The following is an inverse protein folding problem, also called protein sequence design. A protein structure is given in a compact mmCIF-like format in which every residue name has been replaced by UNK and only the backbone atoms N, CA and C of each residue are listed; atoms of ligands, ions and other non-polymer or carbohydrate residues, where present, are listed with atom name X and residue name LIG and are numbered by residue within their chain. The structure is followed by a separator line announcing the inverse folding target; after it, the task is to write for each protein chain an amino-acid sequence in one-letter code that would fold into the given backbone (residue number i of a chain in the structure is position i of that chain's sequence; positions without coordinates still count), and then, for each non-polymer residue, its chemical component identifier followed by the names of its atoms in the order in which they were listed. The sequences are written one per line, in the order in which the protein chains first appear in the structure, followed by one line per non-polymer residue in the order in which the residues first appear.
data_IF_961725763583
#
_entry.id   IF_961725763583
#
_cell.length_a   1.000
_cell.length_b   1.000
_cell.length_c   1.000
_cell.angle_alpha   90.00
_cell.angle_beta   90.00
_cell.angle_gamma   90.00
#
_symmetry.space_group_name_H-M   'P 1'
#
loop_
_entity.id
_entity.type
_entity.pdbx_description
1 polymer ?
#
# COMPACT_ATOMS: atom_id res chain seq x y z
N UNK A 1 4.98 -11.29 -8.83
CA UNK A 1 4.47 -12.07 -7.41
C UNK A 1 3.19 -11.99 -6.52
N UNK A 2 2.83 -11.58 -5.63
CA UNK A 2 1.67 -11.20 -5.18
C UNK A 2 1.10 -10.77 -6.63
N UNK A 3 0.90 -9.62 -6.99
CA UNK A 3 0.40 -9.07 -8.45
C UNK A 3 0.11 -10.21 -9.63
N UNK A 4 1.18 -10.91 -9.29
CA UNK A 4 1.12 -12.27 -10.92
C UNK A 4 0.01 -12.99 -10.56
N UNK A 5 -0.27 -13.93 -9.04
CA UNK A 5 -0.70 -14.57 -8.22
C UNK A 5 -2.67 -13.73 -8.52
N UNK A 6 -2.64 -13.14 -8.24
CA UNK A 6 -4.39 -12.20 -8.36
C UNK A 6 -5.52 -13.04 -9.29
N UNK A 7 -6.12 -13.60 -9.22
CA UNK A 7 -7.52 -13.25 -10.68
C UNK A 7 -7.50 -12.66 -11.15
N UNK A 8 -8.31 -12.54 -12.12
CA UNK A 8 -8.10 -12.13 -13.26
C UNK A 8 -9.28 -10.97 -13.07
N UNK A 9 -10.25 -11.24 -12.18
CA UNK A 9 -11.18 -10.17 -12.01
C UNK A 9 -10.84 -9.03 -11.16
N UNK A 10 -9.81 -9.52 -9.91
CA UNK A 10 -9.49 -8.47 -9.08
C UNK A 10 -8.56 -7.80 -9.69
N UNK A 11 -7.40 -8.54 -10.49
CA UNK A 11 -6.75 -7.64 -11.37
C UNK A 11 -7.37 -6.40 -12.71
N UNK A 12 -8.37 -6.69 -12.60
CA UNK A 12 -9.32 -5.63 -13.56
C UNK A 12 -9.69 -4.90 -12.31
N UNK A 13 -10.14 -4.98 -11.59
CA UNK A 13 -10.61 -3.84 -10.55
C UNK A 13 -9.59 -3.05 -10.24
N UNK A 14 -8.44 -3.67 -9.83
CA UNK A 14 -7.22 -2.83 -9.58
C UNK A 14 -6.70 -1.53 -10.08
N UNK A 15 -6.80 -2.09 -11.73
CA UNK A 15 -5.96 -1.77 -12.65
C UNK A 15 -5.53 0.26 -12.53
N UNK A 16 -7.04 0.58 -12.56
CA UNK A 16 -6.56 2.15 -12.17
C UNK A 16 -7.02 2.98 -10.96
N UNK A 17 -7.20 2.29 -10.16
CA UNK A 17 -7.52 2.50 -8.54
C UNK A 17 -5.97 3.44 -8.64
N UNK A 18 -6.80 4.41 -7.24
CA UNK A 18 -5.43 5.49 -7.01
C UNK A 18 -5.97 5.30 -5.29
N UNK A 19 -4.50 5.07 -4.16
CA UNK A 19 -4.53 5.57 -3.40
C UNK A 19 -4.08 6.56 -2.86
N UNK A 20 -4.95 7.26 -1.53
CA UNK A 20 -4.12 8.39 -0.73
C UNK A 20 -3.36 7.36 0.10
N UNK A 21 -1.78 8.40 0.24
CA UNK A 21 -0.53 7.89 0.80
C UNK A 21 -0.53 9.25 1.92
N UNK A 22 -0.48 8.77 3.46
CA UNK A 22 0.69 9.75 4.16
C UNK A 22 0.87 8.67 5.53
N UNK A 23 1.95 9.49 6.24
CA UNK A 23 2.19 8.97 7.57
C UNK A 23 1.51 9.58 8.57
N UNK A 24 0.25 9.81 8.32
CA UNK A 24 -0.92 10.41 9.33
C UNK A 24 -1.67 9.01 9.26
N UNK A 25 -1.92 8.37 8.05
CA UNK A 25 -2.32 7.50 8.86
C UNK A 25 -1.95 6.06 9.10
N UNK A 26 -0.70 5.95 8.48
CA UNK A 26 0.26 4.99 9.44
C UNK A 26 0.50 4.93 10.91
N UNK A 27 0.42 6.41 11.16
CA UNK A 27 1.01 6.79 12.43
C UNK A 27 -0.47 6.44 13.26
N UNK A 28 -1.17 6.76 12.92
CA UNK A 28 -2.95 6.63 13.07
C UNK A 28 -3.29 5.15 13.86
N UNK A 29 -2.85 4.17 13.22
CA UNK A 29 -2.88 2.93 13.22
C UNK A 29 -1.72 2.45 14.78
N UNK A 30 -0.81 3.29 14.94
CA UNK A 30 -0.26 2.96 16.34
C UNK A 30 -0.71 3.54 17.57
N UNK A 31 -2.02 4.65 17.37
CA UNK A 31 -2.59 5.69 18.13
C UNK A 31 -2.10 6.72 18.01
N UNK A 32 -1.13 7.91 17.23
CA UNK A 32 -0.86 8.84 17.26
C UNK A 32 -1.57 9.72 16.07
N UNK A 33 -2.75 10.48 16.80
CA UNK A 33 -3.45 10.78 15.92
C UNK A 33 -3.31 12.67 16.01
N UNK A 34 -2.63 13.04 17.60
CA UNK A 34 -2.33 14.51 17.60
C UNK A 34 -1.16 14.77 16.74
N UNK A 35 -1.58 15.92 15.60
CA UNK A 35 -0.69 16.15 15.01
C UNK A 35 -0.60 17.97 14.47
N UNK A 36 0.40 18.42 15.11
CA UNK A 36 0.49 20.21 14.47
C UNK A 36 0.00 20.50 13.60
N UNK A 37 -0.38 21.70 13.59
CA UNK A 37 -0.48 22.45 12.40
C UNK A 37 0.34 22.17 10.83
N UNK A 38 1.48 22.41 11.12
CA UNK A 38 2.25 22.72 10.37
C UNK A 38 2.66 20.60 9.72
N UNK A 39 3.09 20.01 10.58
CA UNK A 39 3.01 18.53 11.03
C UNK A 39 1.66 18.32 9.55
N UNK A 40 0.77 18.34 9.41
CA UNK A 40 -0.81 18.31 8.81
C UNK A 40 -0.26 18.56 7.43
N UNK A 41 0.07 19.71 7.20
CA UNK A 41 0.77 20.46 6.04
C UNK A 41 1.79 19.71 5.58
N UNK A 42 2.66 19.31 5.75
CA UNK A 42 3.90 18.71 5.89
C UNK A 42 3.51 17.61 5.29
N UNK A 43 2.67 16.10 6.16
CA UNK A 43 1.99 15.35 6.13
C UNK A 43 1.19 15.21 4.81
N UNK A 44 0.52 16.06 4.03
CA UNK A 44 -0.46 15.87 3.42
C UNK A 44 -0.68 14.84 2.84
N UNK A 45 -1.92 14.20 2.59
CA UNK A 45 -1.74 13.08 1.59
C UNK A 45 -1.67 13.58 -0.08
N UNK A 46 -0.59 12.23 -0.35
CA UNK A 46 -0.44 12.43 -1.86
C UNK A 46 -1.16 10.76 -2.91
N UNK A 47 -1.32 11.33 -3.90
CA UNK A 47 -1.62 9.83 -5.06
C UNK A 47 -0.94 9.16 -5.47
N UNK A 48 -1.17 7.74 -5.34
CA UNK A 48 -0.48 7.24 -5.79
C UNK A 48 -1.52 5.91 -6.96
N UNK A 49 -1.18 5.59 -8.07
CA UNK A 49 -1.64 4.02 -8.56
C UNK A 49 -1.24 3.15 -7.52
N UNK A 50 -2.84 2.11 -7.12
CA UNK A 50 -2.62 0.83 -6.90
C UNK A 50 -1.63 -0.07 -7.62
N UNK A 51 -1.93 -0.40 -8.46
CA UNK A 51 -0.86 -0.95 -10.11
C UNK A 51 0.15 -0.07 -10.19
N UNK A 52 1.53 -0.52 -10.19
CA UNK A 52 2.83 0.37 -10.88
C UNK A 52 3.37 -0.72 -11.60
N UNK A 53 3.49 -0.15 -12.94
CA UNK A 53 4.98 -0.85 -13.58
C UNK A 53 6.26 -0.01 -13.53
N UNK A 54 7.04 -1.21 -13.16
CA UNK A 54 8.33 -1.42 -13.21
C UNK A 54 8.74 -0.56 -14.53
N UNK A 55 9.62 0.27 -14.86
CA UNK A 55 10.48 0.79 -15.85
C UNK A 55 11.58 -0.21 -16.89
N UNK A 56 11.89 -0.44 -15.92
CA UNK A 56 12.72 -1.54 -16.41
C UNK A 56 13.14 -3.38 -16.76
N UNK A 57 11.76 -3.66 -16.44
CA UNK A 57 11.28 -4.88 -16.39
C UNK A 57 9.86 -5.30 -16.83
N UNK A 58 9.16 -4.25 -17.14
CA UNK A 58 8.05 -4.06 -17.54
C UNK A 58 7.08 -4.60 -16.41
N UNK A 59 7.44 -5.02 -15.52
CA UNK A 59 6.95 -6.41 -14.32
C UNK A 59 5.55 -5.26 -13.81
N UNK A 60 4.69 -6.00 -13.64
CA UNK A 60 2.92 -5.14 -12.71
C UNK A 60 3.45 -5.71 -10.95
N UNK A 61 3.59 -4.92 -10.51
CA UNK A 61 3.02 -4.67 -8.96
C UNK A 61 2.01 -4.06 -8.14
N UNK A 62 2.04 -4.26 -7.33
CA UNK A 62 0.98 -3.71 -6.02
C UNK A 62 1.81 -2.88 -5.12
N UNK A 63 1.48 -1.36 -5.21
CA UNK A 63 1.74 -0.44 -4.46
C UNK A 63 1.34 -0.22 -2.81
N UNK A 64 1.57 -1.52 -2.39
CA UNK A 64 0.89 -1.78 -0.86
C UNK A 64 1.79 -0.68 0.01
N UNK A 65 1.14 -0.68 0.74
CA UNK A 65 1.22 0.53 1.75
C UNK A 65 0.81 0.80 3.68
N UNK A 66 1.38 0.45 4.90
CA UNK A 66 0.35 0.81 5.88
C UNK A 66 0.16 2.59 5.89
N UNK A 67 1.24 2.71 4.80
CA UNK A 67 0.51 4.62 4.43
C UNK A 67 -0.80 4.59 3.60
N UNK A 68 -1.44 3.98 3.38
CA UNK A 68 -2.87 4.00 2.37
C UNK A 68 -3.85 4.37 3.59
N UNK A 69 -4.82 5.37 3.47
CA UNK A 69 -6.09 5.76 4.03
C UNK A 69 -7.25 5.67 3.48
N UNK A 70 -7.27 5.71 2.07
CA UNK A 70 -8.66 5.07 1.35
C UNK A 70 -7.98 5.11 -0.32
N UNK A 71 -8.70 4.68 -0.91
CA UNK A 71 -9.20 4.35 -2.43
C UNK A 71 -10.08 5.96 -2.92
N UNK A 72 -9.37 6.55 -3.67
CA UNK A 72 -10.26 7.46 -4.51
C UNK A 72 -11.42 7.41 -5.18
N UNK A 73 -12.65 7.93 -4.76
CA UNK A 73 -13.82 7.72 -4.82
C UNK A 73 -15.05 6.27 -4.47
N UNK A 74 -14.21 5.72 -3.82
CA UNK A 74 -14.58 4.65 -2.44
C UNK A 74 -15.22 5.27 -0.91
N UNK A 75 -16.13 4.66 -0.53
CA UNK A 75 -15.74 4.72 0.88
C UNK A 75 -15.18 4.37 1.55
N UNK A 76 -14.63 4.95 2.50
CA UNK A 76 -13.09 4.43 3.30
C UNK A 76 -13.50 3.20 4.36
N UNK A 77 -14.22 2.90 4.84
CA UNK A 77 -14.72 1.63 5.43
C UNK A 77 -14.03 0.38 4.40
N UNK A 78 -14.78 0.09 2.96
CA UNK A 78 -14.90 -0.54 2.29
C UNK A 78 -13.23 -0.56 1.51
N UNK A 79 -12.83 0.76 1.28
CA UNK A 79 -11.75 1.03 0.69
C UNK A 79 -10.78 0.63 1.82
N UNK A 80 -10.47 0.38 3.06
CA UNK A 80 -9.39 -0.11 4.13
C UNK A 80 -9.85 -1.68 4.31
N UNK A 81 -10.86 -2.40 4.11
CA UNK A 81 -11.13 -3.52 3.97
C UNK A 81 -10.71 -4.39 2.82
N UNK A 82 -10.67 -3.61 1.42
CA UNK A 82 -10.21 -4.06 0.80
C UNK A 82 -8.79 -3.82 -0.05
N UNK A 83 -8.09 -2.78 0.58
CA UNK A 83 -6.90 -2.80 0.98
C UNK A 83 -6.23 -4.16 2.11
N UNK A 84 -6.69 -4.25 3.22
CA UNK A 84 -6.38 -5.03 3.85
C UNK A 84 -6.25 -6.52 3.29
N UNK A 85 -7.25 -7.37 2.76
CA UNK A 85 -7.54 -8.23 1.63
C UNK A 85 -6.22 -8.02 0.36
N UNK A 86 -5.81 -7.37 0.54
CA UNK A 86 -4.86 -7.14 0.01
C UNK A 86 -3.21 -7.39 0.56
N UNK A 87 -3.08 -6.58 1.44
CA UNK A 87 -1.72 -7.12 2.45
C UNK A 87 -2.10 -8.04 2.82
N UNK A 88 -2.61 -8.98 3.70
CA UNK A 88 -3.14 -10.43 3.70
C UNK A 88 -2.42 -11.19 1.97
N UNK A 89 -3.24 -10.82 1.35
CA UNK A 89 -3.02 -11.58 0.20
C UNK A 89 -1.19 -11.18 -0.25
N UNK A 90 -0.60 -10.09 -0.44
CA UNK A 90 0.47 -9.90 -0.65
C UNK A 90 2.15 -10.26 0.42
N UNK A 91 1.33 -10.41 1.72
CA UNK A 91 2.21 -10.92 2.81
C UNK A 91 2.06 -12.94 2.89
N UNK A 92 1.65 -13.24 2.40
CA UNK A 92 1.75 -14.54 2.68
C UNK A 92 3.06 -15.42 1.95
N UNK A 93 2.92 -16.41 2.95
CA UNK A 93 4.80 -16.97 3.19
C UNK A 93 5.89 -17.00 1.87
N UNK A 94 4.63 -17.90 0.67
CA UNK A 94 5.33 -17.55 -0.92
C UNK A 94 5.68 -16.70 -1.62
N UNK A 95 5.31 -15.60 -0.49
CA UNK A 95 5.55 -13.71 -1.81
C UNK A 95 6.65 -13.39 -0.44
N UNK A 96 7.08 -13.58 0.80
CA UNK A 96 7.80 -13.63 2.14
C UNK A 96 9.22 -13.42 1.88
N UNK A 97 10.27 -13.43 1.52
CA UNK A 97 11.92 -13.82 1.78
C UNK A 97 12.31 -13.14 3.36
N UNK A 98 12.29 -13.99 4.10
CA UNK A 98 13.05 -13.75 5.47
C UNK A 98 14.03 -13.10 5.65
N UNK A 99 14.80 -12.16 5.60
CA UNK A 99 15.99 -11.78 6.01
C UNK A 99 16.83 -11.74 7.40
N UNK A 100 17.92 -12.90 7.42
CA UNK A 100 18.79 -12.76 8.84
C UNK A 100 20.15 -12.13 8.18
N UNK A 101 19.71 -10.75 9.07
CA UNK A 101 21.06 -9.84 9.00
C UNK A 101 22.49 -10.95 9.72
N UNK A 102 23.38 -10.34 9.35
CA UNK A 102 24.93 -10.68 9.52
C UNK A 102 25.43 -9.13 9.61
N UNK A 103 26.60 -9.20 10.12
CA UNK A 103 27.59 -8.40 10.52
C UNK A 103 28.08 -7.49 8.82
N UNK A 104 27.99 -6.05 8.82
CA UNK A 104 28.13 -5.67 7.59
C UNK A 104 27.31 -5.70 6.23
N UNK A 105 26.12 -6.57 6.43
CA UNK A 105 24.82 -6.44 5.05
C UNK A 105 24.47 -5.21 5.56
N UNK A 106 24.12 -5.01 3.95
CA UNK A 106 23.99 -3.46 3.07
C UNK A 106 22.19 -3.35 2.50
#
# INVERSE_FOLDING_TARGET
AAYDALDAATKAEIEDLVCEHSLIYSRGQLGFTEFLPDERVAMKPVRHRLVRTHPGSGRKSLFLSAHIGTIIGWPQPEAMAFIRDLMEHATQPQFVYSHRWTQHDL
#
